data_IF_650772525256
#
_entry.id   IF_650772525256
#
_cell.length_a   1.000
_cell.length_b   1.000
_cell.length_c   1.000
_cell.angle_alpha   90.00
_cell.angle_beta   90.00
_cell.angle_gamma   90.00
#
_symmetry.space_group_name_H-M   'P 1'
#
loop_
_entity.id
_entity.type
_entity.pdbx_description
1 polymer ?
#
# COMPACT_ATOMS: atom_id res chain seq x y z
N UNK A 1 -4.50 2.62 8.21
CA UNK A 1 -4.51 3.04 6.63
C UNK A 1 -5.66 2.67 5.93
N UNK A 2 -6.18 2.38 4.71
CA UNK A 2 -6.99 2.14 4.10
C UNK A 2 -6.43 1.66 2.82
N UNK A 3 -6.97 0.76 2.35
CA UNK A 3 -7.08 0.55 0.54
C UNK A 3 -7.25 1.29 -0.28
N UNK A 4 -6.88 2.28 -1.26
CA UNK A 4 -7.40 3.36 -2.25
C UNK A 4 -8.10 3.23 -2.99
N UNK A 5 -7.96 2.00 -3.73
CA UNK A 5 -8.58 1.49 -5.07
C UNK A 5 -8.30 -0.08 -5.07
N UNK A 6 -8.89 -0.64 -6.64
CA UNK A 6 -8.83 -2.02 -6.37
C UNK A 6 -10.19 -2.80 -5.83
N UNK A 7 -10.27 -4.01 -5.82
CA UNK A 7 -11.18 -4.97 -5.45
C UNK A 7 -11.37 -4.86 -4.19
N UNK A 8 -10.19 -4.56 -3.08
CA UNK A 8 -10.33 -4.03 -1.71
C UNK A 8 -10.02 -2.65 -1.16
N UNK A 9 -10.82 -2.14 -2.02
CA UNK A 9 -11.01 -0.54 -1.62
C UNK A 9 -11.57 -0.20 -0.67
N UNK A 10 -10.56 0.27 0.49
CA UNK A 10 -11.94 0.95 1.34
C UNK A 10 -11.54 -0.43 2.91
N UNK A 11 -10.95 -1.39 2.32
CA UNK A 11 -10.72 -1.91 3.76
C UNK A 11 -9.39 -1.45 4.55
N UNK A 12 -10.11 -1.36 5.73
CA UNK A 12 -8.66 -0.92 6.78
C UNK A 12 -7.51 -1.83 6.64
N UNK A 13 -6.62 -0.99 7.16
CA UNK A 13 -4.79 -2.15 7.18
C UNK A 13 -4.45 -1.45 8.73
N UNK A 14 -4.60 -2.57 9.82
CA UNK A 14 -4.10 -2.55 10.66
C UNK A 14 -2.30 -2.58 10.59
N UNK A 15 -1.59 -1.49 11.64
CA UNK A 15 -0.44 -1.03 11.32
C UNK A 15 -0.01 -1.20 12.85
N UNK A 16 0.94 -1.97 13.54
CA UNK A 16 1.61 -1.89 14.68
C UNK A 16 1.67 -0.23 15.28
N UNK A 17 1.33 -0.66 16.92
CA UNK A 17 1.19 0.81 17.47
C UNK A 17 2.59 1.75 17.89
N UNK A 18 2.48 2.59 17.83
CA UNK A 18 3.79 3.54 18.09
C UNK A 18 4.37 4.19 16.70
N UNK A 19 5.78 4.45 16.91
CA UNK A 19 6.61 5.46 16.06
C UNK A 19 7.26 3.95 15.00
N UNK A 20 7.03 2.69 15.36
CA UNK A 20 7.77 1.96 14.87
C UNK A 20 7.69 1.66 13.44
N UNK A 21 6.78 2.19 12.68
CA UNK A 21 6.65 2.11 11.10
C UNK A 21 6.66 3.88 11.04
N UNK A 22 7.11 4.34 10.23
CA UNK A 22 6.97 5.06 8.92
C UNK A 22 5.74 5.07 8.52
N UNK A 23 4.40 5.91 8.41
CA UNK A 23 3.30 5.53 6.95
C UNK A 23 3.92 5.74 5.96
N UNK A 24 3.53 5.40 4.75
CA UNK A 24 4.27 6.06 3.42
C UNK A 24 2.26 7.31 3.34
N UNK A 25 2.31 7.84 3.08
CA UNK A 25 1.10 8.70 2.81
C UNK A 25 0.69 8.19 1.85
N UNK A 26 -1.44 8.25 2.05
CA UNK A 26 -1.70 8.01 0.51
C UNK A 26 -0.88 8.63 -0.83
N UNK A 27 -1.14 9.56 -0.62
CA UNK A 27 -0.98 10.40 -2.43
C UNK A 27 0.67 9.82 -3.16
N UNK A 28 1.10 9.79 -2.06
CA UNK A 28 2.75 8.81 -2.43
C UNK A 28 2.52 7.15 -3.32
N UNK A 29 1.55 6.33 -2.60
CA UNK A 29 0.74 5.10 -2.62
C UNK A 29 0.02 5.56 -4.21
N UNK A 30 -0.61 6.46 -4.47
CA UNK A 30 -1.55 6.85 -5.53
C UNK A 30 -0.24 7.02 -6.57
N UNK A 31 0.42 8.07 -6.41
CA UNK A 31 1.56 8.68 -6.81
C UNK A 31 2.20 7.32 -8.16
N UNK A 32 2.57 5.85 -7.18
CA UNK A 32 3.32 5.18 -7.37
C UNK A 32 2.55 4.09 -8.17
N UNK A 33 1.34 3.99 -8.27
CA UNK A 33 0.34 2.77 -8.34
C UNK A 33 0.02 3.30 -9.93
N UNK A 34 -0.65 5.27 -9.83
CA UNK A 34 -0.35 5.87 -11.49
C UNK A 34 0.73 5.42 -12.33
N UNK A 35 1.92 5.34 -11.78
CA UNK A 35 3.43 5.23 -12.39
C UNK A 35 3.19 3.72 -13.54
N UNK A 36 3.28 3.03 -12.24
CA UNK A 36 3.48 1.54 -12.41
C UNK A 36 2.00 0.93 -13.38
N UNK A 37 0.85 2.02 -13.65
CA UNK A 37 -0.26 1.22 -13.75
C UNK A 37 -1.10 -0.19 -13.93
N UNK A 38 -1.97 -0.99 -15.29
CA UNK A 38 -1.86 -2.13 -14.88
C UNK A 38 -0.86 -2.72 -15.02
N UNK A 39 -1.69 -3.79 -13.51
CA UNK A 39 -0.20 -4.54 -12.80
C UNK A 39 -1.10 -6.20 -12.93
N UNK A 40 -2.04 -6.46 -13.55
CA UNK A 40 -3.05 -7.52 -13.86
C UNK A 40 -1.72 -8.98 -13.87
N UNK A 41 -2.18 -10.03 -13.13
CA UNK A 41 -1.20 -11.20 -13.21
C UNK A 41 0.05 -11.20 -12.69
N UNK A 42 0.85 -9.57 -12.20
CA UNK A 42 2.07 -9.44 -11.53
C UNK A 42 1.90 -10.22 -10.06
N UNK A 43 3.36 -10.60 -10.67
CA UNK A 43 4.18 -11.16 -8.85
C UNK A 43 4.70 -9.46 -8.43
N UNK A 44 4.44 -9.37 -7.14
CA UNK A 44 4.87 -8.09 -6.57
C UNK A 44 5.73 -9.07 -4.98
N UNK A 45 7.43 -8.23 -5.08
CA UNK A 45 7.61 -8.60 -3.94
C UNK A 45 7.84 -7.18 -3.40
N UNK A 46 7.66 -7.08 -1.82
CA UNK A 46 7.74 -5.77 -1.03
C UNK A 46 9.07 -6.05 -0.06
N UNK A 47 10.34 -5.84 -0.12
CA UNK A 47 11.50 -6.62 0.52
C UNK A 47 11.51 -5.26 1.76
N UNK A 48 10.15 -4.56 2.14
CA UNK A 48 9.99 -3.79 3.56
C UNK A 48 8.81 -3.08 3.59
N UNK A 49 8.08 -4.25 3.50
CA UNK A 49 6.20 -4.20 3.65
C UNK A 49 5.77 -3.02 4.94
N UNK A 50 6.65 -3.71 6.12
CA UNK A 50 6.33 -2.94 7.56
C UNK A 50 4.69 -3.53 7.69
N UNK A 51 3.82 -2.52 7.62
CA UNK A 51 2.28 -2.62 7.57
C UNK A 51 1.63 -3.11 6.55
N UNK A 52 2.22 -3.53 5.22
CA UNK A 52 1.61 -4.46 3.89
C UNK A 52 0.76 -2.91 3.43
N UNK A 53 1.17 -1.58 3.26
CA UNK A 53 0.14 -0.78 2.62
C UNK A 53 0.38 -0.26 1.61
N UNK A 54 1.98 -0.94 0.99
CA UNK A 54 2.30 -0.54 -0.81
C UNK A 54 2.35 -1.77 -1.22
N UNK A 55 2.72 -3.37 -0.93
CA UNK A 55 2.39 -4.56 -1.29
C UNK A 55 1.33 -5.19 -1.37
#
# INVERSE_FOLDING_TARGET
>A
MRIVAGSRKGHRIEAPQGVVTRPTGDRVREAAFALLGPVDGATVLDVFAGSGAMG
#
